data_IF_686795810870
#
_entry.id   IF_686795810870
#
_cell.length_a   1.000
_cell.length_b   1.000
_cell.length_c   1.000
_cell.angle_alpha   90.00
_cell.angle_beta   90.00
_cell.angle_gamma   90.00
#
_symmetry.space_group_name_H-M   'P 1'
#
loop_
_entity.id
_entity.type
_entity.pdbx_description
1 polymer ?
#
# COMPACT_ATOMS: atom_id res chain seq x y z
N UNK A 1 -63.31 -6.79 61.08
CA UNK A 1 -63.06 -8.16 60.93
C UNK A 1 -62.09 -7.49 59.65
N UNK A 2 -60.70 -8.13 60.08
CA UNK A 2 -59.80 -7.64 59.24
C UNK A 2 -58.30 -8.95 59.22
N UNK A 3 -58.92 -9.46 57.78
CA UNK A 3 -57.93 -10.40 57.16
C UNK A 3 -56.33 -9.99 56.95
N UNK A 4 -56.08 -10.64 57.88
CA UNK A 4 -54.27 -10.74 57.77
C UNK A 4 -54.07 -11.68 56.51
N UNK A 5 -53.67 -11.05 55.65
CA UNK A 5 -52.28 -11.98 54.64
C UNK A 5 -51.02 -12.65 55.02
N UNK A 6 -51.41 -13.64 55.31
CA UNK A 6 -50.23 -14.41 55.31
C UNK A 6 -49.29 -14.71 54.22
N UNK A 7 -47.67 -13.70 53.93
CA UNK A 7 -46.84 -13.84 52.76
C UNK A 7 -46.30 -15.75 53.48
N UNK A 8 -46.22 -16.58 52.79
CA UNK A 8 -45.71 -18.04 52.42
C UNK A 8 -44.25 -17.12 51.56
N UNK A 9 -43.24 -17.48 52.62
CA UNK A 9 -42.34 -17.55 51.61
C UNK A 9 -41.93 -19.17 50.31
N UNK A 10 -41.94 -18.67 49.55
CA UNK A 10 -41.49 -20.16 49.01
C UNK A 10 -40.07 -20.37 48.46
N UNK A 11 -39.44 -21.17 48.94
CA UNK A 11 -37.88 -21.67 48.85
C UNK A 11 -37.45 -20.94 47.33
N UNK A 12 -36.61 -20.22 46.74
CA UNK A 12 -36.14 -20.03 45.34
C UNK A 12 -35.11 -21.57 45.33
N UNK A 13 -35.53 -22.51 45.16
CA UNK A 13 -34.24 -23.53 44.81
C UNK A 13 -34.52 -24.23 43.29
N UNK A 14 -34.18 -24.14 42.17
CA UNK A 14 -34.10 -24.10 41.02
C UNK A 14 -33.93 -23.30 40.15
N UNK A 15 -32.37 -22.18 40.08
CA UNK A 15 -32.23 -21.91 39.46
C UNK A 15 -31.42 -22.91 38.31
N UNK A 16 -31.96 -23.38 37.22
CA UNK A 16 -31.19 -23.44 36.15
C UNK A 16 -29.97 -23.01 36.17
N UNK A 17 -28.67 -23.85 36.11
CA UNK A 17 -27.25 -22.93 35.51
C UNK A 17 -27.33 -23.19 33.81
N UNK A 18 -28.49 -22.47 32.77
CA UNK A 18 -27.73 -22.46 31.61
C UNK A 18 -26.32 -22.28 31.37
N UNK A 19 -25.38 -22.92 32.19
CA UNK A 19 -24.18 -22.96 31.33
C UNK A 19 -24.15 -23.88 30.11
N UNK A 20 -24.42 -23.27 29.04
CA UNK A 20 -24.11 -23.59 27.85
C UNK A 20 -22.58 -24.20 27.83
N UNK A 21 -22.50 -24.74 28.18
CA UNK A 21 -20.65 -25.28 28.16
C UNK A 21 -20.78 -26.00 26.57
N UNK A 22 -20.83 -25.01 25.61
CA UNK A 22 -20.22 -24.88 24.37
C UNK A 22 -19.14 -26.11 24.69
N UNK A 23 -18.87 -27.11 24.01
CA UNK A 23 -17.76 -27.73 24.31
C UNK A 23 -16.73 -27.26 23.38
N UNK A 24 -15.52 -26.40 23.89
CA UNK A 24 -14.77 -26.08 23.28
C UNK A 24 -13.67 -27.31 23.13
N UNK A 25 -13.50 -27.50 21.82
CA UNK A 25 -12.16 -28.67 21.39
C UNK A 25 -10.88 -27.92 22.17
N UNK A 26 -10.70 -28.81 23.21
CA UNK A 26 -9.34 -28.63 23.41
C UNK A 26 -7.96 -28.06 22.79
N UNK A 27 -7.31 -27.24 23.16
CA UNK A 27 -6.35 -26.58 22.05
C UNK A 27 -4.95 -27.66 22.41
N UNK A 28 -5.07 -27.95 21.10
CA UNK A 28 -4.31 -28.87 20.29
C UNK A 28 -2.75 -27.95 20.02
N UNK A 29 -1.56 -28.03 21.29
CA UNK A 29 -0.11 -27.25 21.26
C UNK A 29 0.63 -27.54 20.34
N UNK A 30 0.62 -29.15 19.66
CA UNK A 30 1.15 -29.37 18.22
C UNK A 30 0.71 -29.01 17.43
N UNK A 31 0.11 -28.36 17.13
CA UNK A 31 -0.71 -27.13 16.12
C UNK A 31 -0.15 -25.50 16.29
N UNK A 32 -0.88 -24.85 15.46
CA UNK A 32 -0.48 -23.53 15.75
C UNK A 32 -1.43 -22.70 16.98
N UNK A 33 -0.84 -22.70 17.89
CA UNK A 33 -1.66 -22.14 18.72
C UNK A 33 -2.64 -20.90 18.98
N UNK A 34 -1.91 -20.46 17.78
CA UNK A 34 -2.55 -19.38 17.67
C UNK A 34 -4.21 -19.21 16.57
N UNK A 35 -3.86 -20.47 15.35
CA UNK A 35 -5.38 -20.76 14.27
C UNK A 35 -5.43 -22.38 14.65
N UNK A 36 -5.35 -22.82 15.09
CA UNK A 36 -5.46 -24.34 15.44
C UNK A 36 -5.40 -25.04 14.06
N UNK A 37 -4.58 -24.79 12.89
CA UNK A 37 -4.41 -25.28 11.78
C UNK A 37 -3.51 -25.94 11.92
N UNK A 38 -2.76 -27.54 11.16
CA UNK A 38 -1.58 -27.88 10.55
C UNK A 38 -0.91 -26.99 10.03
N UNK A 39 0.03 -26.89 10.00
CA UNK A 39 1.11 -26.13 9.33
C UNK A 39 2.18 -26.94 8.43
N UNK A 40 2.34 -26.86 6.65
CA UNK A 40 3.81 -27.58 6.20
C UNK A 40 4.94 -26.62 6.31
N UNK A 41 4.81 -25.37 7.21
CA UNK A 41 5.77 -24.74 7.42
C UNK A 41 6.30 -24.73 8.93
N UNK A 42 7.48 -25.09 9.51
CA UNK A 42 8.09 -24.94 10.46
C UNK A 42 7.12 -23.96 11.36
N UNK A 43 6.63 -24.30 12.61
CA UNK A 43 6.09 -23.47 14.15
C UNK A 43 7.31 -22.90 14.53
N UNK A 44 7.11 -21.68 14.79
CA UNK A 44 8.20 -20.77 15.54
C UNK A 44 7.75 -21.19 17.20
N UNK A 45 8.75 -21.69 18.02
CA UNK A 45 8.70 -21.52 19.54
C UNK A 45 9.52 -20.88 20.28
N UNK A 46 8.85 -19.60 20.83
CA UNK A 46 9.92 -18.79 21.59
C UNK A 46 10.55 -19.26 22.58
N UNK A 47 10.64 -20.27 22.93
CA UNK A 47 11.37 -21.07 23.98
C UNK A 47 12.52 -21.98 23.42
N UNK A 48 12.42 -22.01 21.70
CA UNK A 48 13.25 -22.39 21.23
C UNK A 48 14.45 -21.38 20.63
N UNK A 49 14.49 -20.25 21.13
CA UNK A 49 15.22 -19.15 20.60
C UNK A 49 16.49 -19.01 20.70
N UNK A 50 17.14 -18.35 19.76
CA UNK A 50 18.75 -18.56 20.10
C UNK A 50 19.23 -17.26 20.80
N UNK A 51 18.28 -16.24 20.83
CA UNK A 51 18.46 -15.16 21.93
C UNK A 51 18.66 -15.01 23.22
N UNK A 52 18.93 -14.27 23.85
CA UNK A 52 19.29 -14.21 25.33
C UNK A 52 18.26 -13.72 25.94
N UNK A 53 16.88 -13.45 25.52
CA UNK A 53 15.33 -13.29 26.12
C UNK A 53 14.53 -14.85 25.51
N UNK A 54 15.26 -15.99 25.74
CA UNK A 54 14.28 -16.88 25.37
C UNK A 54 13.03 -17.14 26.05
N UNK A 55 12.32 -17.04 25.57
CA UNK A 55 10.43 -17.26 26.01
C UNK A 55 9.89 -15.71 26.24
N UNK A 56 10.03 -14.86 26.27
CA UNK A 56 9.97 -13.47 25.91
C UNK A 56 8.70 -13.16 24.93
N UNK A 57 9.02 -13.88 23.89
CA UNK A 57 7.97 -13.63 22.71
C UNK A 57 6.46 -14.14 23.51
N UNK A 58 6.63 -15.06 24.33
CA UNK A 58 5.09 -15.70 25.42
C UNK A 58 4.24 -14.05 25.64
N UNK A 59 4.87 -13.33 26.45
CA UNK A 59 4.65 -12.22 27.40
C UNK A 59 4.09 -11.12 26.49
N UNK A 60 4.63 -11.13 25.31
CA UNK A 60 4.63 -9.76 24.59
C UNK A 60 3.38 -10.09 23.89
N UNK A 61 3.18 -11.16 23.56
CA UNK A 61 1.89 -11.79 22.18
C UNK A 61 0.88 -11.50 23.12
N UNK A 62 0.97 -12.40 24.89
CA UNK A 62 -0.08 -12.55 25.78
C UNK A 62 -0.86 -10.72 25.96
N UNK A 63 0.32 -9.69 25.90
CA UNK A 63 0.14 -8.92 26.16
C UNK A 63 -0.70 -8.04 25.20
N UNK A 64 -0.13 -7.96 23.88
CA UNK A 64 -1.04 -7.78 22.57
C UNK A 64 -2.45 -7.97 22.61
N UNK A 65 -2.53 -9.68 22.87
CA UNK A 65 -3.69 -10.23 22.75
C UNK A 65 -4.56 -9.34 23.79
N UNK A 66 -4.47 -9.67 24.95
CA UNK A 66 -5.21 -8.73 25.93
C UNK A 66 -5.66 -7.13 25.38
N UNK A 67 -4.76 -6.54 24.68
CA UNK A 67 -4.94 -5.30 24.39
C UNK A 67 -6.13 -5.31 22.91
N UNK A 68 -5.59 -5.88 22.51
CA UNK A 68 -6.84 -6.44 21.12
C UNK A 68 -8.51 -6.67 21.85
N UNK A 69 -8.19 -7.45 22.93
CA UNK A 69 -9.97 -7.54 23.30
C UNK A 69 -10.39 -6.47 24.23
N UNK A 70 -9.36 -5.50 24.29
CA UNK A 70 -9.85 -4.70 25.06
C UNK A 70 -10.56 -3.46 23.67
N UNK A 71 -10.02 -3.47 23.15
CA UNK A 71 -10.79 -2.58 21.80
C UNK A 71 -11.61 -3.52 20.96
N UNK A 72 -12.13 -4.44 21.43
CA UNK A 72 -13.14 -5.30 20.94
C UNK A 72 -12.85 -5.77 19.77
N UNK A 73 -11.57 -5.81 19.28
CA UNK A 73 -11.03 -6.91 17.77
C UNK A 73 -10.61 -8.09 18.16
N UNK A 74 -10.51 -8.58 16.88
CA UNK A 74 -10.47 -10.28 17.17
C UNK A 74 -9.80 -10.62 15.53
N UNK A 75 -7.86 -10.57 16.13
CA UNK A 75 -6.99 -10.61 15.29
C UNK A 75 -7.05 -12.42 15.09
N UNK A 76 -7.40 -12.82 15.53
CA UNK A 76 -7.48 -14.67 15.63
C UNK A 76 -8.66 -15.25 15.10
N UNK A 77 -8.58 -16.28 14.53
CA UNK A 77 -10.10 -17.42 14.57
C UNK A 77 -10.48 -17.93 15.38
N UNK A 78 -9.54 -17.98 16.47
CA UNK A 78 -9.96 -18.64 17.85
C UNK A 78 -10.08 -17.69 18.99
N UNK A 79 -11.19 -18.26 20.03
CA UNK A 79 -10.97 -17.56 20.72
C UNK A 79 -10.42 -17.16 21.63
N UNK A 80 -9.84 -16.01 22.24
CA UNK A 80 -8.54 -15.84 23.16
C UNK A 80 -8.64 -15.87 24.78
N UNK A 81 -9.86 -16.50 25.00
CA UNK A 81 -10.03 -17.03 26.27
C UNK A 81 -9.66 -18.36 26.30
N UNK A 82 -9.50 -19.19 25.64
CA UNK A 82 -9.50 -20.83 25.34
C UNK A 82 -7.85 -20.59 25.91
N UNK A 83 -6.38 -19.59 25.30
CA UNK A 83 -5.45 -19.39 26.12
C UNK A 83 -4.97 -19.49 26.97
N UNK A 84 -6.16 -18.92 28.15
CA UNK A 84 -6.07 -18.35 29.26
C UNK A 84 -6.49 -19.30 30.17
N UNK A 85 -5.64 -20.15 30.90
CA UNK A 85 -6.00 -21.28 32.00
C UNK A 85 -6.30 -20.36 33.30
N UNK A 86 -5.92 -19.00 33.23
CA UNK A 86 -6.53 -18.40 34.98
C UNK A 86 -5.13 -17.87 35.63
N UNK A 87 -3.57 -18.25 35.00
CA UNK A 87 -2.32 -17.58 34.78
C UNK A 87 -2.47 -16.47 34.47
N UNK A 88 -2.90 -16.18 32.86
CA UNK A 88 -2.69 -15.08 32.27
C UNK A 88 -2.43 -16.26 30.98
N UNK A 89 -2.18 -15.32 29.73
CA UNK A 89 -2.08 -15.69 28.25
C UNK A 89 -0.74 -15.93 28.16
N UNK A 90 0.51 -15.26 28.86
CA UNK A 90 1.23 -15.62 28.36
C UNK A 90 2.27 -16.61 29.24
N UNK A 91 1.52 -16.58 30.61
CA UNK A 91 2.39 -18.07 31.18
C UNK A 91 1.96 -19.45 30.33
N UNK A 92 0.17 -19.87 30.12
CA UNK A 92 -0.40 -20.40 29.58
C UNK A 92 0.14 -20.68 28.66
N UNK A 93 0.80 -20.25 27.67
CA UNK A 93 1.07 -20.23 26.21
C UNK A 93 2.61 -20.77 26.75
N UNK A 94 3.07 -20.20 27.65
CA UNK A 94 5.12 -20.36 28.00
C UNK A 94 4.93 -21.86 28.28
N UNK A 95 4.03 -22.38 29.42
CA UNK A 95 4.10 -23.63 30.14
C UNK A 95 3.86 -24.41 28.95
N UNK A 96 2.81 -24.34 27.98
CA UNK A 96 2.43 -25.40 27.00
C UNK A 96 3.36 -25.24 25.74
N UNK A 97 4.80 -24.76 25.78
CA UNK A 97 5.70 -24.59 24.62
C UNK A 97 5.23 -24.02 23.55
N UNK A 98 3.92 -23.68 23.46
CA UNK A 98 3.04 -23.10 22.26
C UNK A 98 3.90 -22.89 21.56
N UNK A 99 3.39 -23.58 20.15
CA UNK A 99 4.02 -22.47 19.17
C UNK A 99 3.28 -22.13 17.82
N UNK A 100 3.81 -21.02 16.74
CA UNK A 100 3.02 -20.54 15.82
C UNK A 100 3.39 -20.65 15.01
N UNK A 101 2.71 -20.47 14.10
CA UNK A 101 3.37 -19.75 12.36
C UNK A 101 3.45 -18.16 12.25
N UNK A 102 4.68 -17.81 11.98
CA UNK A 102 4.77 -16.52 11.65
C UNK A 102 4.00 -15.49 11.17
N UNK A 103 3.11 -15.68 10.37
CA UNK A 103 1.86 -15.60 9.73
C UNK A 103 0.60 -14.74 10.74
N UNK A 104 0.34 -15.90 11.79
CA UNK A 104 -0.63 -15.77 12.71
C UNK A 104 0.38 -15.02 13.94
N UNK A 105 1.50 -15.03 14.55
CA UNK A 105 1.75 -13.87 14.48
C UNK A 105 2.05 -12.63 14.55
N UNK A 106 2.29 -12.13 13.84
CA UNK A 106 1.77 -10.74 12.99
C UNK A 106 0.42 -10.06 12.97
N UNK A 107 -0.29 -11.17 13.04
CA UNK A 107 -1.72 -10.62 13.29
C UNK A 107 -2.01 -10.02 14.64
N UNK A 108 -1.27 -10.51 15.26
CA UNK A 108 -1.29 -10.11 16.91
C UNK A 108 -0.04 -9.04 17.32
N UNK A 109 0.47 -8.45 16.48
CA UNK A 109 2.10 -7.48 16.49
C UNK A 109 1.36 -6.35 16.78
N UNK A 110 2.46 -5.43 17.90
CA UNK A 110 2.17 -4.30 17.90
C UNK A 110 2.22 -3.04 17.46
N UNK A 111 2.53 -3.43 15.86
CA UNK A 111 2.37 -2.13 15.01
C UNK A 111 1.13 -2.50 14.76
N UNK A 112 0.13 -3.95 14.37
CA UNK A 112 -1.00 -3.76 14.24
C UNK A 112 -1.93 -3.83 15.78
N UNK A 113 -1.40 -3.64 16.45
CA UNK A 113 -2.05 -3.27 17.93
C UNK A 113 -2.75 -1.62 18.07
N UNK A 114 -1.45 -1.05 17.41
CA UNK A 114 -1.42 0.45 17.51
C UNK A 114 -2.27 0.86 16.70
N UNK A 115 -2.19 0.49 15.55
CA UNK A 115 -3.43 0.72 14.39
C UNK A 115 -4.52 0.93 14.65
N UNK A 116 -4.96 -0.56 15.39
CA UNK A 116 -6.56 -0.69 15.93
C UNK A 116 -7.06 0.46 17.27
N UNK A 117 -6.04 0.75 18.07
CA UNK A 117 -6.13 2.06 18.86
C UNK A 117 -6.54 3.44 18.15
N UNK A 118 -5.59 3.75 17.06
CA UNK A 118 -5.74 4.59 16.38
C UNK A 118 -7.67 5.08 15.44
N UNK A 119 -7.80 3.27 15.08
CA UNK A 119 -9.08 3.29 14.54
C UNK A 119 -10.27 3.66 15.73
N UNK A 120 -10.08 2.87 17.07
CA UNK A 120 -10.64 3.45 18.19
C UNK A 120 -11.20 4.76 19.10
N UNK A 121 -10.35 5.34 18.38
CA UNK A 121 -10.60 6.82 18.48
C UNK A 121 -11.54 7.57 17.78
N UNK A 122 -12.41 8.89 18.36
CA UNK A 122 -13.46 9.65 17.74
C UNK A 122 -12.76 10.44 17.16
N UNK A 123 -12.63 10.77 15.67
CA UNK A 123 -12.20 11.56 15.22
C UNK A 123 -12.62 13.05 15.81
N UNK A 124 -11.63 14.10 16.41
CA UNK A 124 -11.99 15.76 16.41
C UNK A 124 -11.65 16.34 15.76
N UNK A 125 -12.82 16.41 14.88
CA UNK A 125 -13.00 17.44 13.55
C UNK A 125 -11.69 18.31 13.04
N UNK A 126 -11.55 18.64 12.05
CA UNK A 126 -11.17 19.80 10.88
C UNK A 126 -12.29 19.36 10.06
N UNK A 127 -13.32 20.82 10.38
CA UNK A 127 -14.19 20.91 8.95
C UNK A 127 -13.35 21.99 8.13
N UNK A 128 -13.36 21.39 6.55
CA UNK A 128 -13.59 22.52 5.48
C UNK A 128 -14.51 22.69 4.39
N UNK A 129 -15.33 22.77 4.52
CA UNK A 129 -16.22 23.04 3.75
C UNK A 129 -15.75 23.81 2.24
N UNK A 130 -16.53 22.82 0.88
CA UNK A 130 -16.80 23.63 -0.20
C UNK A 130 -17.45 22.60 -1.14
N UNK A 131 -18.87 23.03 -1.36
CA UNK A 131 -19.69 22.37 -2.04
C UNK A 131 -19.74 22.43 -3.95
N UNK A 132 -19.49 21.09 -4.50
CA UNK A 132 -19.99 21.42 -5.98
C UNK A 132 -21.14 20.32 -5.96
N UNK A 133 -22.35 20.52 -6.51
CA UNK A 133 -23.48 19.34 -6.92
C UNK A 133 -22.90 18.69 -8.19
N UNK A 134 -23.21 17.43 -8.45
CA UNK A 134 -23.59 16.54 -9.00
C UNK A 134 -24.27 15.51 -9.09
N UNK A 135 -24.98 15.39 -9.67
CA UNK A 135 -26.62 14.04 -9.81
C UNK A 135 -25.84 12.80 -9.10
N UNK A 136 -26.68 11.71 -8.87
CA UNK A 136 -26.57 10.12 -8.79
C UNK A 136 -26.00 10.01 -9.57
N UNK A 137 -25.17 9.50 -10.25
CA UNK A 137 -24.98 8.48 -11.46
C UNK A 137 -24.82 6.75 -11.11
N UNK A 138 -25.82 6.34 -11.51
CA UNK A 138 -26.67 5.33 -11.08
C UNK A 138 -25.46 4.36 -10.85
N UNK A 139 -25.75 3.55 -9.81
CA UNK A 139 -24.93 2.07 -9.88
C UNK A 139 -25.09 1.22 -10.71
N UNK A 140 -24.75 0.65 -11.78
CA UNK A 140 -24.32 -0.76 -12.14
C UNK A 140 -24.52 -1.47 -11.31
N UNK A 141 -25.84 -1.96 -10.46
CA UNK A 141 -25.90 -3.13 -9.50
C UNK A 141 -26.09 -4.52 -10.69
N UNK A 142 -24.95 -4.94 -10.38
CA UNK A 142 -25.01 -6.52 -11.11
C UNK A 142 -26.11 -6.96 -10.17
N UNK A 143 -27.12 -7.52 -10.45
CA UNK A 143 -27.78 -8.67 -9.57
C UNK A 143 -27.02 -9.38 -8.73
N UNK A 144 -27.54 -9.33 -7.65
CA UNK A 144 -27.24 -10.38 -6.57
C UNK A 144 -27.65 -11.74 -7.13
N UNK A 145 -26.56 -12.65 -7.45
CA UNK A 145 -26.29 -14.15 -7.35
C UNK A 145 -25.18 -14.48 -6.22
N UNK A 146 -25.78 -15.10 -5.23
CA UNK A 146 -24.71 -15.83 -4.32
C UNK A 146 -23.20 -16.30 -4.83
N UNK A 147 -22.27 -15.51 -4.73
CA UNK A 147 -20.83 -16.07 -5.23
C UNK A 147 -20.03 -15.61 -4.71
N UNK A 148 -18.99 -16.06 -3.76
CA UNK A 148 -17.90 -16.07 -3.05
C UNK A 148 -17.27 -14.78 -3.83
N UNK A 149 -17.32 -13.51 -2.83
CA UNK A 149 -16.53 -12.35 -3.49
C UNK A 149 -15.46 -12.49 -4.08
N UNK A 150 -15.50 -12.67 -5.61
CA UNK A 150 -13.75 -12.64 -6.50
C UNK A 150 -13.31 -11.38 -5.93
N UNK A 151 -12.02 -11.09 -5.33
CA UNK A 151 -11.57 -10.04 -5.13
C UNK A 151 -10.59 -9.90 -6.08
N UNK A 152 -11.22 -9.00 -7.03
CA UNK A 152 -10.35 -8.45 -8.18
C UNK A 152 -8.97 -7.69 -7.67
N UNK A 153 -7.57 -7.85 -8.36
CA UNK A 153 -6.76 -7.04 -7.44
C UNK A 153 -6.47 -6.18 -7.94
N UNK A 154 -6.23 -4.50 -7.45
CA UNK A 154 -6.40 -3.36 -7.28
C UNK A 154 -5.51 -2.74 -8.54
N UNK A 155 -4.25 -3.63 -9.11
CA UNK A 155 -3.27 -2.78 -9.80
C UNK A 155 -3.36 -3.47 -11.21
N UNK A 156 -3.51 -5.06 -11.25
CA UNK A 156 -3.34 -5.63 -12.33
C UNK A 156 -4.88 -6.15 -13.11
N UNK A 157 -5.73 -6.02 -12.09
CA UNK A 157 -7.27 -5.95 -12.73
C UNK A 157 -7.75 -7.70 -12.62
N UNK A 158 -6.83 -8.57 -11.83
CA UNK A 158 -6.81 -9.76 -12.45
C UNK A 158 -7.95 -10.55 -11.36
N UNK A 159 -8.59 -11.27 -10.98
CA UNK A 159 -9.49 -12.19 -9.88
C UNK A 159 -8.38 -12.93 -9.47
N UNK A 160 -8.48 -13.10 -8.40
CA UNK A 160 -8.09 -13.35 -6.83
C UNK A 160 -8.14 -14.98 -7.25
N UNK A 161 -6.40 -15.84 -7.75
CA UNK A 161 -6.44 -17.13 -7.32
C UNK A 161 -5.90 -16.98 -5.83
N UNK A 162 -6.28 -17.58 -4.69
CA UNK A 162 -5.68 -17.53 -3.39
C UNK A 162 -4.11 -18.55 -3.07
N UNK A 163 -3.21 -18.24 -3.97
CA UNK A 163 -2.13 -18.63 -4.06
C UNK A 163 -0.64 -17.86 -4.07
N UNK A 164 -1.05 -16.77 -3.93
CA UNK A 164 -0.07 -15.88 -4.03
C UNK A 164 -0.24 -15.18 -2.57
N UNK A 165 1.09 -14.63 -2.13
CA UNK A 165 1.38 -13.80 -0.88
C UNK A 165 0.81 -12.23 -1.10
N UNK A 166 -0.77 -12.40 -0.68
CA UNK A 166 -1.16 -11.13 -0.46
C UNK A 166 -1.07 -10.11 -0.23
N UNK A 167 -0.78 -8.48 -0.34
CA UNK A 167 -0.76 -7.52 0.44
C UNK A 167 -1.74 -7.13 0.13
N UNK A 168 -2.81 -6.49 1.82
CA UNK A 168 -3.33 -5.56 2.12
C UNK A 168 -2.90 -4.14 2.11
N UNK A 169 -3.61 -3.34 1.83
CA UNK A 169 -3.57 -1.92 1.61
C UNK A 169 -3.10 -1.74 3.06
N UNK A 170 -1.67 -0.99 2.91
CA UNK A 170 -1.26 -0.57 4.01
C UNK A 170 -0.56 1.13 4.21
N UNK A 171 -1.27 1.82 4.86
CA UNK A 171 -0.54 3.63 4.90
C UNK A 171 -1.32 4.46 3.93
N UNK A 172 -1.57 5.42 4.25
CA UNK A 172 -1.79 6.42 3.40
C UNK A 172 -0.37 7.15 2.41
N UNK A 173 0.69 6.91 3.52
CA UNK A 173 1.81 6.88 2.61
C UNK A 173 2.27 6.32 0.93
N UNK A 174 1.71 5.01 0.99
CA UNK A 174 1.74 3.98 -0.18
C UNK A 174 0.50 4.69 -0.95
N UNK A 175 -0.77 4.63 -0.64
CA UNK A 175 -1.50 5.71 -1.23
C UNK A 175 -0.66 7.11 -2.38
N UNK A 176 -0.22 7.76 -1.29
CA UNK A 176 0.11 8.75 -1.94
C UNK A 176 1.00 8.40 -3.47
N UNK A 177 1.96 8.31 -3.09
CA UNK A 177 2.63 6.92 -3.37
C UNK A 177 1.96 6.58 -4.76
N UNK A 178 1.65 5.67 -5.18
CA UNK A 178 0.91 5.23 -6.17
C UNK A 178 0.21 6.44 -6.89
N UNK A 179 -0.65 7.31 -6.30
CA UNK A 179 -1.51 8.23 -6.90
C UNK A 179 -0.37 8.67 -8.08
N UNK A 180 1.43 9.37 -7.51
CA UNK A 180 2.23 10.05 -8.03
C UNK A 180 2.34 9.44 -9.51
N UNK A 181 2.73 7.99 -9.21
CA UNK A 181 2.83 7.00 -10.10
C UNK A 181 1.80 6.91 -11.17
N UNK A 182 1.00 7.04 -10.49
CA UNK A 182 -0.27 6.90 -11.41
C UNK A 182 -0.18 8.26 -12.62
N UNK A 183 -0.24 9.47 -12.11
CA UNK A 183 -0.44 10.61 -12.69
C UNK A 183 0.67 10.94 -13.67
N UNK A 184 1.50 10.26 -13.26
CA UNK A 184 3.58 10.68 -13.73
C UNK A 184 3.31 9.53 -15.12
N UNK A 185 2.66 7.99 -14.82
CA UNK A 185 2.59 7.55 -15.85
C UNK A 185 1.33 7.39 -16.49
N UNK A 186 0.70 8.41 -16.65
CA UNK A 186 -0.89 9.05 -16.84
C UNK A 186 -1.72 7.95 -17.36
N UNK A 187 -1.51 6.52 -16.67
CA UNK A 187 -2.60 5.90 -16.30
C UNK A 187 -3.57 5.97 -15.99
N UNK A 188 -4.36 6.34 -16.84
CA UNK A 188 -6.33 7.09 -16.92
C UNK A 188 -6.97 5.79 -16.24
N UNK A 189 -6.74 4.19 -16.17
CA UNK A 189 -6.96 3.06 -15.67
C UNK A 189 -7.09 3.18 -14.33
N UNK A 190 -5.80 3.07 -13.36
CA UNK A 190 -5.32 3.42 -12.34
C UNK A 190 -6.09 4.68 -11.97
N UNK A 191 -5.65 5.96 -12.15
CA UNK A 191 -6.18 6.93 -11.97
C UNK A 191 -7.83 7.11 -11.16
N UNK A 192 -8.60 6.13 -12.40
CA UNK A 192 -9.99 5.97 -12.40
C UNK A 192 -10.14 5.28 -10.95
N UNK A 193 -9.69 4.23 -10.88
CA UNK A 193 -9.68 3.42 -9.85
C UNK A 193 -9.51 4.45 -8.26
N UNK A 194 -8.24 4.81 -8.21
CA UNK A 194 -8.11 5.73 -7.37
C UNK A 194 -8.98 7.24 -6.74
N UNK A 195 -9.91 7.44 -7.86
CA UNK A 195 -10.65 8.69 -7.52
C UNK A 195 -12.39 8.32 -6.88
N UNK A 196 -12.24 6.76 -6.90
CA UNK A 196 -13.14 5.95 -5.90
C UNK A 196 -13.08 6.01 -4.27
N UNK A 197 -11.31 6.24 -4.16
CA UNK A 197 -10.98 6.40 -2.42
C UNK A 197 -9.51 6.21 -2.31
N UNK A 198 -8.96 6.07 -1.51
CA UNK A 198 -7.95 6.00 -1.41
C UNK A 198 -7.63 4.62 -1.05
N UNK A 199 -6.62 3.40 -1.16
CA UNK A 199 -6.47 2.13 -1.04
C UNK A 199 -6.77 1.45 0.50
N UNK A 200 -6.70 2.49 1.24
CA UNK A 200 -7.16 1.68 2.57
C UNK A 200 -8.55 1.76 2.37
N UNK A 201 -9.27 2.81 1.49
CA UNK A 201 -11.00 3.03 1.97
C UNK A 201 -11.49 1.81 0.82
N UNK A 202 -10.70 1.78 -0.16
CA UNK A 202 -10.68 0.51 -1.30
C UNK A 202 -10.51 -0.89 -0.34
N UNK A 203 -9.88 -0.95 0.56
CA UNK A 203 -9.91 -2.46 1.11
C UNK A 203 -8.55 -2.79 -0.08
N UNK A 204 -7.89 -2.18 -0.23
CA UNK A 204 -7.45 -2.64 -1.75
C UNK A 204 -6.18 -3.91 -1.75
N UNK A 205 -6.73 -5.18 -1.96
CA UNK A 205 -5.53 -6.33 -2.11
C UNK A 205 -4.76 -6.22 -3.62
N UNK A 206 -3.43 -6.21 -3.27
CA UNK A 206 -2.40 -6.25 -4.97
C UNK A 206 -1.51 -7.66 -4.26
N UNK A 207 -0.72 -7.57 -5.85
CA UNK A 207 0.76 -8.58 -5.78
C UNK A 207 1.71 -7.47 -5.49
N UNK A 208 3.04 -7.95 -4.54
CA UNK A 208 4.24 -6.97 -4.15
C UNK A 208 4.75 -6.61 -5.86
N UNK A 209 4.78 -7.81 -6.61
CA UNK A 209 5.00 -7.62 -7.89
C UNK A 209 4.45 -6.75 -9.01
N UNK A 210 2.98 -6.30 -8.98
CA UNK A 210 2.52 -5.34 -9.47
C UNK A 210 2.99 -4.18 -8.86
N UNK A 211 3.05 -3.80 -7.56
CA UNK A 211 3.49 -2.62 -7.15
C UNK A 211 5.30 -2.23 -7.33
N UNK A 212 5.85 -2.92 -7.45
CA UNK A 212 7.20 -2.91 -7.94
C UNK A 212 7.36 -2.93 -9.72
N UNK A 213 6.39 -3.35 -10.44
CA UNK A 213 6.35 -2.84 -11.62
C UNK A 213 6.01 -1.46 -12.00
N UNK A 214 4.90 -1.06 -11.10
CA UNK A 214 4.64 0.08 -10.77
C UNK A 214 5.58 1.26 -10.89
N UNK A 215 6.49 1.39 -9.74
CA UNK A 215 6.92 1.80 -9.42
C UNK A 215 8.61 2.10 -9.89
N UNK A 216 9.20 0.72 -10.65
CA UNK A 216 9.85 0.44 -11.49
C UNK A 216 9.03 1.71 -12.83
N UNK A 217 8.22 1.31 -13.50
CA UNK A 217 7.48 1.81 -14.85
C UNK A 217 8.04 3.45 -14.37
N UNK A 218 7.50 4.26 -13.05
CA UNK A 218 7.21 5.46 -13.14
C UNK A 218 8.62 6.06 -13.21
N UNK A 219 9.90 5.14 -12.06
CA UNK A 219 11.11 5.73 -12.44
C UNK A 219 11.43 5.90 -13.91
N UNK A 220 11.63 5.14 -14.29
CA UNK A 220 12.31 4.67 -15.95
C UNK A 220 11.36 5.97 -16.71
N UNK A 221 9.87 6.20 -16.21
CA UNK A 221 9.79 7.16 -17.11
C UNK A 221 10.30 8.98 -16.34
N UNK A 222 10.63 8.97 -15.21
CA UNK A 222 11.49 10.22 -14.37
C UNK A 222 12.83 10.35 -15.58
N UNK A 223 13.49 8.87 -15.78
CA UNK A 223 14.50 9.23 -16.30
C UNK A 223 14.58 9.56 -17.94
N UNK A 224 13.94 9.00 -18.23
CA UNK A 224 13.37 9.55 -19.76
C UNK A 224 13.00 11.46 -20.36
N UNK A 225 12.15 11.66 -18.95
CA UNK A 225 11.65 13.09 -18.98
C UNK A 225 12.43 14.21 -18.69
N UNK A 226 13.75 13.14 -17.86
CA UNK A 226 14.76 14.57 -17.33
C UNK A 226 15.62 14.07 -18.38
N UNK A 227 16.11 12.85 -19.25
CA UNK A 227 16.91 13.00 -20.46
C UNK A 227 16.29 13.82 -21.80
N UNK A 228 14.77 14.23 -21.96
CA UNK A 228 14.17 14.66 -22.71
C UNK A 228 14.77 16.17 -21.98
N UNK A 229 14.45 16.83 -21.05
CA UNK A 229 14.11 17.93 -20.83
C UNK A 229 16.05 18.62 -21.04
N UNK A 230 16.97 17.67 -20.46
CA UNK A 230 18.31 18.12 -20.96
C UNK A 230 18.50 18.63 -22.09
N UNK A 231 17.99 17.55 -23.46
CA UNK A 231 18.06 17.16 -24.84
C UNK A 231 17.54 18.64 -25.41
N UNK A 232 16.65 19.14 -25.34
CA UNK A 232 16.08 20.34 -25.21
C UNK A 232 16.73 21.75 -24.75
N UNK A 233 17.51 21.38 -23.72
CA UNK A 233 17.95 22.62 -23.47
C UNK A 233 19.44 22.68 -24.11
N UNK A 234 20.37 21.62 -24.06
CA UNK A 234 21.56 21.34 -25.02
C UNK A 234 21.18 22.05 -26.60
N UNK A 235 19.78 22.00 -27.12
CA UNK A 235 18.98 22.30 -28.39
C UNK A 235 19.41 23.37 -28.37
N UNK A 236 18.69 24.10 -27.38
CA UNK A 236 18.61 25.91 -27.52
C UNK A 236 20.09 26.36 -27.36
N UNK A 237 21.22 25.61 -26.43
CA UNK A 237 22.99 26.40 -26.81
C UNK A 237 23.22 25.91 -27.99
N UNK A 238 23.19 24.76 -28.13
CA UNK A 238 23.65 24.93 -29.62
C UNK A 238 23.19 25.91 -31.07
N UNK A 239 21.70 25.69 -30.71
CA UNK A 239 21.20 26.91 -31.73
C UNK A 239 21.42 28.40 -31.39
N UNK A 240 21.75 29.08 -30.00
CA UNK A 240 22.28 30.25 -29.36
C UNK A 240 23.66 30.33 -30.39
N UNK A 241 24.67 29.26 -30.02
CA UNK A 241 25.92 29.25 -30.08
C UNK A 241 25.88 29.78 -31.48
N UNK A 242 25.52 28.90 -32.75
CA UNK A 242 24.92 29.19 -34.06
C UNK A 242 24.76 29.90 -34.88
N UNK A 243 23.61 31.37 -33.92
CA UNK A 243 22.90 32.05 -34.22
C UNK A 243 24.02 33.20 -33.71
N UNK A 244 25.28 33.07 -32.54
CA UNK A 244 26.06 33.91 -32.39
C UNK A 244 26.96 33.93 -33.41
N UNK A 245 27.22 32.69 -33.65
CA UNK A 245 28.08 32.36 -35.08
C UNK A 245 28.21 33.67 -36.26
N UNK A 246 26.73 33.33 -36.70
CA UNK A 246 25.97 33.96 -38.09
C UNK A 246 25.93 35.57 -37.48
N UNK A 247 25.66 36.13 -36.03
CA UNK A 247 25.70 37.28 -35.90
C UNK A 247 27.52 38.09 -35.98
N UNK A 248 28.16 37.04 -35.41
CA UNK A 248 29.67 37.37 -35.24
C UNK A 248 30.49 37.41 -37.05
N UNK A 249 29.85 36.89 -38.03
CA UNK A 249 30.33 36.79 -38.98
C UNK A 249 29.89 37.43 -39.53
N UNK A 250 28.62 38.00 -39.71
CA UNK A 250 27.98 39.48 -40.40
C UNK A 250 28.47 40.50 -39.73
N UNK A 251 28.84 40.59 -38.07
CA UNK A 251 29.64 42.18 -37.80
C UNK A 251 30.95 42.06 -38.09
N UNK A 252 31.93 41.16 -38.58
CA UNK A 252 33.51 41.66 -38.91
C UNK A 252 33.33 42.23 -40.72
N UNK A 253 32.53 42.12 -41.16
CA UNK A 253 32.11 42.64 -42.62
C UNK A 253 32.41 43.88 -42.08
N UNK A 254 32.92 44.90 -43.47
CA UNK A 254 32.87 46.01 -42.94
C UNK A 254 32.32 47.01 -44.38
N UNK A 255 31.80 47.67 -44.38
CA UNK A 255 30.69 48.92 -45.38
C UNK A 255 31.00 48.55 -46.71
N UNK A 256 32.13 47.94 -47.19
CA UNK A 256 31.83 47.40 -48.38
C UNK A 256 32.29 45.93 -49.03
N UNK A 257 31.86 45.09 -48.28
CA UNK A 257 31.93 44.40 -48.48
C UNK A 257 30.80 43.06 -48.54
N UNK A 258 30.70 42.30 -48.94
CA UNK A 258 29.79 41.05 -49.47
C UNK A 258 29.05 40.60 -48.59
N UNK A 259 27.60 40.63 -48.31
CA UNK A 259 27.14 40.20 -47.10
C UNK A 259 27.56 38.60 -47.23
N UNK A 260 28.18 37.64 -45.85
CA UNK A 260 28.41 36.57 -46.17
C UNK A 260 27.16 35.90 -46.37
N UNK A 261 27.32 34.40 -47.09
CA UNK A 261 26.61 33.31 -47.59
C UNK A 261 26.82 32.56 -46.66
N UNK A 262 25.73 32.13 -46.12
CA UNK A 262 25.94 30.66 -45.10
C UNK A 262 25.17 29.35 -46.42
N UNK A 263 26.17 28.19 -46.30
CA UNK A 263 25.46 27.29 -46.82
C UNK A 263 24.54 26.39 -45.39
N UNK A 264 23.27 26.17 -45.80
CA UNK A 264 22.54 25.08 -44.86
C UNK A 264 22.94 24.05 -44.47
N UNK A 265 23.72 23.49 -45.43
CA UNK A 265 24.62 22.00 -44.82
C UNK A 265 25.41 22.38 -43.83
N UNK A 266 26.57 23.63 -44.00
CA UNK A 266 27.55 24.14 -43.11
C UNK A 266 26.69 24.03 -41.47
N UNK A 267 25.60 25.25 -41.62
CA UNK A 267 25.63 25.74 -40.31
C UNK A 267 24.29 24.59 -39.65
N UNK A 268 24.21 23.44 -40.66
CA UNK A 268 23.42 21.80 -39.71
C UNK A 268 24.57 21.11 -39.69
N UNK A 269 25.80 21.40 -39.99
CA UNK A 269 26.71 20.70 -39.36
C UNK A 269 27.58 21.03 -38.26
N UNK A 270 27.78 22.23 -38.05
CA UNK A 270 27.44 23.02 -36.83
C UNK A 270 27.05 22.69 -35.45
N UNK A 271 25.83 22.96 -35.71
CA UNK A 271 24.66 22.42 -34.90
C UNK A 271 24.75 21.20 -34.16
N UNK A 272 24.74 20.10 -35.11
CA UNK A 272 25.01 18.77 -34.94
C UNK A 272 26.39 18.70 -34.21
N UNK A 273 27.41 19.00 -34.51
CA UNK A 273 28.44 18.93 -33.53
C UNK A 273 28.50 19.58 -32.60
N UNK A 274 27.82 20.29 -32.02
CA UNK A 274 27.87 21.31 -30.86
C UNK A 274 27.26 19.92 -30.39
N UNK A 275 25.65 20.17 -30.82
CA UNK A 275 25.01 18.39 -30.16
C UNK A 275 25.60 17.48 -29.13
N UNK A 276 26.47 16.93 -30.03
CA UNK A 276 27.26 15.65 -29.99
C UNK A 276 28.25 16.41 -28.57
N UNK A 277 28.71 17.35 -28.75
CA UNK A 277 29.75 17.80 -27.74
C UNK A 277 28.71 17.76 -26.59
N UNK A 278 27.79 18.35 -26.56
CA UNK A 278 26.79 18.46 -25.44
C UNK A 278 26.56 16.99 -25.23
N UNK A 279 26.82 16.16 -25.40
CA UNK A 279 25.76 15.13 -24.77
C UNK A 279 25.11 14.06 -25.68
N UNK A 280 24.48 15.13 -26.77
CA UNK A 280 23.11 14.61 -26.95
C UNK A 280 23.68 13.54 -28.25
N UNK A 281 23.20 12.27 -28.13
CA UNK A 281 22.51 11.42 -29.23
C UNK A 281 22.16 11.55 -29.93
N UNK A 282 22.47 11.77 -31.16
CA UNK A 282 21.65 12.04 -32.35
C UNK A 282 21.58 10.61 -32.99
N UNK A 283 20.53 9.73 -33.26
CA UNK A 283 20.06 8.76 -33.93
C UNK A 283 19.52 8.65 -35.17
N UNK A 284 18.53 9.85 -35.22
CA UNK A 284 17.90 9.98 -36.54
C UNK A 284 18.88 11.40 -37.72
N UNK A 285 18.47 11.56 -38.64
CA UNK A 285 18.92 13.00 -39.05
C UNK A 285 18.90 14.27 -39.08
N UNK A 286 19.03 15.31 -38.23
CA UNK A 286 18.57 16.16 -37.89
C UNK A 286 18.12 16.99 -39.62
N UNK A 287 16.68 17.86 -39.70
CA UNK A 287 16.28 17.91 -41.06
C UNK A 287 17.01 19.07 -41.70
N UNK A 288 17.35 19.56 -42.40
CA UNK A 288 18.06 21.49 -42.98
C UNK A 288 16.65 22.15 -42.31
N UNK A 289 15.19 21.69 -42.77
CA UNK A 289 14.43 22.54 -42.47
C UNK A 289 14.37 23.15 -40.90
N UNK A 290 14.62 22.65 -40.28
CA UNK A 290 14.75 22.85 -38.53
C UNK A 290 15.74 23.98 -38.15
N UNK A 291 16.43 24.49 -39.01
CA UNK A 291 17.33 25.53 -38.93
C UNK A 291 16.71 26.39 -40.17
N UNK A 292 15.26 26.36 -40.82
CA UNK A 292 14.55 27.36 -42.10
C UNK A 292 13.72 28.06 -41.14
N UNK A 293 13.04 27.81 -40.24
CA UNK A 293 12.22 28.29 -39.42
C UNK A 293 12.63 29.06 -37.76
#
# INVERSE_FOLDING_TARGET
MSARKKCKLVQAENLIPLATTATLNPIDWNLCALCQKPSSKPLNCPAQSKRTDSGAGYVTLGDNLKNFLQLGKRPLPIHIARLDEGDGIGNTLARNHAQWQTSCRLKCSAIRLARAEETALPSTSSTCSSDSQGQPYKLRQAESTNTPTVSNYFFCGKVGTEVMPLHEAMTPRITHRVRQCALKLQDQKLIARLSHGDLVALEAKYHASCLVKLYNASNRKSEEDMKDSSDRVSHGIALAELIGYIEDTKSSVTVNDIAPVFKLVDLLRLYTDRLVELGVWITERIHSTDLKN
#
